data_IF_561274380987
#
_entry.id   IF_561274380987
#
_cell.length_a   1.000
_cell.length_b   1.000
_cell.length_c   1.000
_cell.angle_alpha   90.00
_cell.angle_beta   90.00
_cell.angle_gamma   90.00
#
_symmetry.space_group_name_H-M   'P 1'
#
loop_
_entity.id
_entity.type
_entity.pdbx_description
1 polymer ?
#
# COMPACT_ATOMS: atom_id res chain seq x y z
N UNK A 1 25.58 34.21 18.33
CA UNK A 1 25.12 34.84 19.52
C UNK A 1 24.92 33.29 20.41
N UNK A 2 26.03 33.86 21.76
CA UNK A 2 25.43 32.87 22.78
C UNK A 2 24.49 33.02 23.62
N UNK A 3 23.84 32.32 23.44
CA UNK A 3 22.47 31.91 24.02
C UNK A 3 22.44 32.53 25.78
N UNK A 4 21.30 32.44 26.51
CA UNK A 4 21.20 33.31 27.75
C UNK A 4 21.68 31.65 28.66
N UNK A 5 23.02 32.22 29.78
CA UNK A 5 23.59 31.40 30.79
C UNK A 5 22.47 30.80 31.99
N UNK A 6 23.17 30.09 32.19
CA UNK A 6 22.20 29.17 33.65
C UNK A 6 21.77 29.92 34.25
N UNK A 7 22.39 31.00 34.79
CA UNK A 7 21.93 32.49 36.00
C UNK A 7 21.14 33.12 35.58
N UNK A 8 21.28 33.36 34.15
CA UNK A 8 20.16 34.37 33.63
C UNK A 8 18.70 33.74 33.51
N UNK A 9 18.74 31.96 33.22
CA UNK A 9 17.69 31.10 33.04
C UNK A 9 17.17 31.08 34.46
N UNK A 10 17.61 30.72 35.51
CA UNK A 10 17.51 30.62 36.40
C UNK A 10 16.65 31.47 37.60
N UNK A 11 17.06 33.16 36.98
CA UNK A 11 16.32 34.49 37.30
C UNK A 11 15.47 35.24 36.64
N UNK A 12 14.75 34.53 35.86
CA UNK A 12 13.45 34.76 34.91
C UNK A 12 12.29 34.68 35.71
N UNK A 13 11.98 36.26 35.40
CA UNK A 13 11.02 37.44 36.56
C UNK A 13 9.92 36.63 35.88
N UNK A 14 9.46 36.33 34.77
CA UNK A 14 7.98 35.48 34.47
C UNK A 14 8.22 34.07 33.51
N UNK A 15 7.23 33.15 33.41
CA UNK A 15 7.12 32.45 32.50
C UNK A 15 7.58 32.72 31.09
N UNK A 16 6.76 34.35 30.75
CA UNK A 16 6.83 34.45 29.44
C UNK A 16 8.39 35.16 28.75
N UNK A 17 8.90 35.67 29.90
CA UNK A 17 10.58 36.00 29.84
C UNK A 17 11.88 34.59 29.76
N UNK A 18 11.11 33.62 30.61
CA UNK A 18 11.58 31.99 30.87
C UNK A 18 11.47 31.33 29.64
N UNK A 19 10.33 31.40 28.82
CA UNK A 19 9.96 30.87 27.20
C UNK A 19 10.41 31.72 26.59
N UNK A 20 10.83 33.03 26.75
CA UNK A 20 11.60 33.89 25.36
C UNK A 20 13.05 33.00 25.56
N UNK A 21 13.14 33.30 26.60
CA UNK A 21 14.91 32.14 26.92
C UNK A 21 15.10 31.36 26.38
N UNK A 22 14.25 30.18 26.56
CA UNK A 22 14.58 28.97 25.97
C UNK A 22 13.92 28.63 24.60
N UNK A 23 13.35 29.99 23.95
CA UNK A 23 13.38 29.89 22.34
C UNK A 23 14.80 30.11 21.74
N UNK A 24 15.32 30.76 22.23
CA UNK A 24 16.95 30.92 21.70
C UNK A 24 18.07 29.90 22.04
N UNK A 25 17.61 29.06 22.79
CA UNK A 25 18.62 27.84 22.51
C UNK A 25 17.93 26.66 22.29
N UNK A 26 16.58 26.98 21.75
CA UNK A 26 15.79 25.84 20.89
C UNK A 26 15.35 24.70 22.12
N UNK A 27 15.22 25.12 23.33
CA UNK A 27 14.54 24.27 24.39
C UNK A 27 12.84 24.73 24.21
N UNK A 28 11.94 23.93 24.57
CA UNK A 28 10.49 24.37 24.57
C UNK A 28 10.03 23.83 26.39
N UNK A 29 9.01 24.28 26.95
CA UNK A 29 8.15 24.28 27.96
C UNK A 29 7.13 23.76 27.42
N UNK A 30 7.49 22.13 28.29
CA UNK A 30 6.69 21.00 27.88
C UNK A 30 5.13 21.15 28.41
N UNK A 31 5.37 21.63 29.40
CA UNK A 31 4.26 21.82 30.48
C UNK A 31 3.39 22.88 29.64
N UNK A 32 3.72 24.09 28.73
CA UNK A 32 3.56 25.06 28.36
C UNK A 32 2.41 24.79 27.04
N UNK A 33 2.50 23.54 26.29
CA UNK A 33 1.88 23.21 24.91
C UNK A 33 0.50 23.11 25.52
N UNK A 34 -0.81 24.29 24.24
CA UNK A 34 -1.85 23.61 24.04
C UNK A 34 -2.42 22.29 24.00
N UNK A 35 -1.58 22.01 23.25
CA UNK A 35 -1.56 20.44 22.95
C UNK A 35 -1.10 19.44 23.71
N UNK A 36 -1.63 18.26 24.40
CA UNK A 36 -0.92 17.52 24.66
C UNK A 36 0.20 16.61 24.04
N UNK A 37 1.28 16.30 24.79
CA UNK A 37 2.50 15.47 23.86
C UNK A 37 1.86 13.67 23.71
N UNK A 38 1.07 13.42 24.31
CA UNK A 38 0.11 12.26 24.72
C UNK A 38 -1.11 12.22 24.71
N UNK A 39 -1.76 11.76 23.77
CA UNK A 39 -3.22 11.94 23.35
C UNK A 39 -3.65 10.26 23.49
N UNK A 40 -5.41 10.63 24.15
CA UNK A 40 -5.82 8.94 24.59
C UNK A 40 -6.41 8.26 23.60
N UNK A 41 -6.29 8.56 22.29
CA UNK A 41 -6.95 7.82 21.53
C UNK A 41 -5.96 8.08 19.92
N UNK A 42 -5.87 7.25 19.02
CA UNK A 42 -5.31 7.24 17.60
C UNK A 42 -5.74 8.27 17.02
N UNK A 43 -4.76 8.95 16.72
CA UNK A 43 -5.33 9.90 15.18
C UNK A 43 -5.93 9.41 14.14
N UNK A 44 -7.33 9.96 13.98
CA UNK A 44 -7.93 9.50 12.79
C UNK A 44 -7.99 10.71 11.56
N UNK A 45 -6.39 10.93 10.96
CA UNK A 45 -5.99 11.51 10.25
C UNK A 45 -6.19 11.33 8.84
N UNK A 46 -5.98 10.70 8.13
CA UNK A 46 -6.53 9.52 6.79
C UNK A 46 -7.83 8.98 6.59
N UNK A 47 -8.44 9.30 5.67
CA UNK A 47 -9.72 9.00 5.91
C UNK A 47 -9.83 7.77 4.71
N UNK A 48 -10.91 6.95 4.84
CA UNK A 48 -11.66 5.94 4.19
C UNK A 48 -11.69 6.52 2.66
N UNK A 49 -11.46 5.89 1.63
CA UNK A 49 -11.77 6.65 0.41
C UNK A 49 -11.93 5.14 -0.39
N UNK A 50 -12.18 5.63 -1.30
CA UNK A 50 -11.97 4.48 -3.14
C UNK A 50 -12.22 5.27 -4.23
N UNK A 51 -10.78 4.72 -4.72
CA UNK A 51 -10.34 4.88 -6.56
C UNK A 51 -11.14 4.17 -7.39
N UNK A 52 -11.30 4.85 -8.55
CA UNK A 52 -12.11 4.14 -9.57
C UNK A 52 -11.27 3.55 -10.82
N UNK A 53 -11.16 2.22 -10.95
CA UNK A 53 -10.26 1.86 -11.80
C UNK A 53 -10.02 2.11 -13.71
N UNK A 54 -11.33 2.60 -13.56
CA UNK A 54 -12.15 2.74 -14.87
C UNK A 54 -11.70 4.35 -15.28
N UNK A 55 -11.96 5.22 -14.04
CA UNK A 55 -11.39 6.45 -14.23
C UNK A 55 -9.49 6.75 -14.49
N UNK A 56 -9.50 5.49 -13.61
CA UNK A 56 -7.62 5.39 -13.71
C UNK A 56 -7.19 4.70 -15.37
N UNK A 57 -7.74 4.05 -15.70
CA UNK A 57 -7.12 3.53 -16.53
C UNK A 57 -7.59 4.69 -18.33
N UNK A 58 -8.70 5.03 -18.55
CA UNK A 58 -8.64 6.06 -19.21
C UNK A 58 -7.82 7.08 -18.91
N UNK A 59 -7.08 7.31 -18.05
CA UNK A 59 -6.17 8.84 -17.89
C UNK A 59 -4.87 7.80 -18.38
N UNK A 60 -4.53 6.88 -17.99
CA UNK A 60 -3.35 5.92 -18.33
C UNK A 60 -3.23 5.85 -19.62
N UNK A 61 -4.99 5.29 -20.02
CA UNK A 61 -4.35 5.29 -22.32
C UNK A 61 -4.14 6.73 -22.38
N UNK A 62 -4.78 7.88 -21.99
CA UNK A 62 -4.69 9.25 -22.29
C UNK A 62 -2.54 9.32 -22.61
N UNK A 63 -2.35 8.96 -21.21
CA UNK A 63 -0.61 9.07 -20.54
C UNK A 63 -0.51 8.60 -22.16
N UNK A 64 -0.37 7.21 -22.36
CA UNK A 64 -0.12 6.38 -23.25
C UNK A 64 0.38 6.72 -24.54
N UNK A 65 -0.64 7.95 -25.18
CA UNK A 65 -0.54 8.55 -26.28
C UNK A 65 0.07 9.81 -25.86
N UNK A 66 0.17 10.67 -25.04
CA UNK A 66 0.69 11.95 -24.80
C UNK A 66 2.29 11.57 -24.47
N UNK A 67 2.84 10.66 -23.46
CA UNK A 67 3.96 10.96 -23.09
C UNK A 67 4.48 8.97 -23.20
N UNK A 68 5.64 9.35 -23.58
CA UNK A 68 6.72 8.24 -24.10
C UNK A 68 7.49 7.85 -23.02
N UNK A 69 8.41 6.46 -23.33
CA UNK A 69 9.29 5.72 -22.24
C UNK A 69 10.28 7.43 -21.63
N UNK A 70 10.98 7.88 -22.50
CA UNK A 70 11.66 8.90 -21.71
C UNK A 70 10.92 10.13 -21.00
N UNK A 71 10.03 10.51 -20.86
CA UNK A 71 9.22 11.48 -20.20
C UNK A 71 9.18 10.21 -18.52
N UNK A 72 8.41 9.34 -19.06
CA UNK A 72 7.89 8.37 -17.95
C UNK A 72 8.28 6.66 -18.17
N UNK A 73 8.93 5.83 -17.63
CA UNK A 73 9.21 5.11 -17.90
C UNK A 73 8.24 3.65 -17.98
N UNK A 74 7.39 4.13 -16.98
CA UNK A 74 6.14 3.74 -17.24
C UNK A 74 5.20 4.72 -16.65
N UNK A 75 3.80 4.78 -17.23
CA UNK A 75 2.54 5.78 -16.48
C UNK A 75 2.09 5.73 -14.99
N UNK A 76 2.55 6.03 -14.37
CA UNK A 76 1.51 5.78 -13.20
C UNK A 76 0.96 7.24 -11.99
N UNK A 77 -0.19 6.98 -11.69
CA UNK A 77 -1.39 7.45 -11.15
C UNK A 77 -1.07 7.19 -9.54
N UNK A 78 -0.90 8.22 -8.46
CA UNK A 78 -0.82 7.75 -7.25
C UNK A 78 -1.98 8.28 -6.42
N UNK A 79 -2.32 6.96 -5.81
CA UNK A 79 -3.73 7.58 -5.34
C UNK A 79 -3.45 8.35 -3.89
N UNK A 80 -4.20 9.33 -3.92
CA UNK A 80 -3.36 10.17 -3.20
C UNK A 80 -4.56 10.53 -2.29
N UNK A 81 -5.18 10.30 -0.63
CA UNK A 81 -5.67 10.45 0.72
C UNK A 81 -6.21 11.62 0.29
N UNK A 82 -7.53 11.90 0.81
CA UNK A 82 -8.34 13.77 0.49
C UNK A 82 -7.59 14.22 2.14
N UNK A 83 -7.28 13.19 2.67
CA UNK A 83 -6.22 14.06 4.14
C UNK A 83 -4.73 14.11 4.22
N UNK A 84 -4.07 14.10 2.98
CA UNK A 84 -2.50 14.14 2.42
C UNK A 84 -2.26 14.21 0.95
N UNK A 85 -0.85 14.25 0.86
CA UNK A 85 -0.75 14.93 -0.36
C UNK A 85 -0.26 13.80 -1.13
N UNK A 86 0.98 12.97 -0.98
CA UNK A 86 1.60 12.02 -1.08
C UNK A 86 0.83 10.44 -1.06
N UNK A 87 0.85 9.91 0.32
CA UNK A 87 0.39 9.19 0.57
C UNK A 87 -1.35 8.67 0.48
N UNK A 88 -1.42 6.82 0.09
CA UNK A 88 -2.33 6.30 0.64
C UNK A 88 -3.12 6.36 1.99
N UNK A 89 -2.30 5.97 2.40
CA UNK A 89 -2.50 6.09 3.92
C UNK A 89 -1.28 6.73 4.83
N UNK A 90 -0.74 6.26 5.95
CA UNK A 90 0.06 7.15 6.67
C UNK A 90 1.22 6.62 6.31
N UNK A 91 1.50 4.97 6.44
CA UNK A 91 2.90 3.93 5.48
C UNK A 91 2.41 3.29 4.58
N UNK A 92 2.06 3.52 4.01
CA UNK A 92 1.69 2.73 2.79
C UNK A 92 1.04 4.16 1.56
N UNK A 93 1.80 3.96 0.12
CA UNK A 93 1.23 4.39 -1.31
C UNK A 93 0.89 3.58 -2.20
N UNK A 94 -0.49 3.37 -2.62
CA UNK A 94 -0.56 3.04 -3.83
C UNK A 94 -0.58 3.72 -5.19
N UNK A 95 -0.91 3.00 -6.38
CA UNK A 95 -0.43 3.73 -7.71
C UNK A 95 -1.05 2.82 -8.37
N UNK A 96 -2.05 3.25 -9.57
CA UNK A 96 -2.04 2.40 -11.12
C UNK A 96 -1.22 2.96 -11.89
N UNK A 97 -0.61 1.46 -12.30
CA UNK A 97 0.04 1.62 -13.46
C UNK A 97 0.01 1.21 -15.13
N UNK A 98 0.48 1.62 -15.64
CA UNK A 98 0.59 0.85 -17.45
C UNK A 98 2.07 0.91 -18.03
N UNK A 99 2.38 -0.15 -18.97
CA UNK A 99 3.28 -0.31 -19.83
C UNK A 99 2.54 -0.63 -21.02
N UNK A 100 2.95 0.30 -22.49
CA UNK A 100 2.58 -0.48 -23.96
C UNK A 100 3.15 -1.67 -24.40
N UNK A 101 2.68 -2.47 -25.04
CA UNK A 101 2.96 -3.02 -26.10
C UNK A 101 4.79 -2.76 -26.63
N UNK A 102 5.84 -3.56 -26.17
CA UNK A 102 6.80 -3.36 -26.87
C UNK A 102 7.92 -2.62 -26.02
N UNK A 103 7.46 -1.70 -24.88
CA UNK A 103 7.93 -0.99 -23.93
C UNK A 103 8.82 -1.66 -22.88
N UNK A 104 9.70 -1.34 -22.61
CA UNK A 104 10.55 -2.00 -21.13
C UNK A 104 10.36 -0.85 -20.19
N UNK A 105 10.68 -0.79 -18.88
CA UNK A 105 11.33 0.08 -18.33
C UNK A 105 12.54 -0.16 -17.56
N UNK A 106 13.49 0.54 -17.41
CA UNK A 106 14.47 0.14 -16.81
C UNK A 106 14.46 -0.30 -15.62
N UNK A 107 15.18 -1.02 -15.22
CA UNK A 107 15.88 -1.83 -13.71
C UNK A 107 16.72 -1.05 -13.00
N UNK A 108 16.14 -0.83 -11.70
CA UNK A 108 16.68 -0.40 -10.65
C UNK A 108 16.24 -1.15 -9.58
N UNK A 109 16.39 -0.53 -8.21
CA UNK A 109 16.90 -1.23 -6.48
C UNK A 109 16.63 0.03 -5.88
N UNK A 110 15.51 -0.49 -4.67
CA UNK A 110 15.36 0.58 -4.07
C UNK A 110 14.71 0.15 -2.37
N UNK A 111 14.83 1.03 -1.58
CA UNK A 111 14.74 0.62 0.21
C UNK A 111 13.07 0.17 0.37
N UNK A 112 12.49 0.84 -0.17
CA UNK A 112 10.82 0.62 -0.20
C UNK A 112 10.55 -0.76 -0.96
N UNK A 113 9.93 -1.66 0.24
CA UNK A 113 9.49 -2.98 -0.23
C UNK A 113 8.40 -2.57 -1.26
N UNK A 114 8.05 -3.24 -2.72
CA UNK A 114 7.19 -3.06 -3.59
C UNK A 114 6.06 -4.22 -4.02
N UNK A 115 5.24 -4.59 -4.33
CA UNK A 115 4.44 -5.19 -4.98
C UNK A 115 3.59 -5.29 -6.23
N UNK A 116 2.66 -5.81 -7.24
CA UNK A 116 1.93 -5.59 -8.00
C UNK A 116 0.68 -6.31 -7.45
N UNK A 117 -0.56 -5.79 -7.76
CA UNK A 117 -1.50 -6.92 -8.65
C UNK A 117 -1.81 -6.52 -10.20
N UNK A 118 -1.86 -7.01 -10.77
CA UNK A 118 -2.12 -7.66 -12.20
C UNK A 118 -3.52 -7.28 -12.42
N UNK A 119 -4.24 -6.18 -13.24
CA UNK A 119 -5.29 -5.96 -13.10
C UNK A 119 -5.98 -6.44 -14.46
N UNK A 120 -5.25 -6.04 -15.69
CA UNK A 120 -5.30 -6.44 -17.12
C UNK A 120 -3.70 -6.49 -17.57
N UNK A 121 -4.08 -7.26 -18.40
CA UNK A 121 -2.92 -7.78 -19.13
C UNK A 121 -2.96 -9.19 -19.71
N UNK A 122 -2.12 -8.70 -21.38
CA UNK A 122 -2.32 -10.25 -22.39
C UNK A 122 -0.65 -11.35 -21.94
N UNK A 123 -0.61 -12.14 -22.18
CA UNK A 123 0.71 -13.04 -22.56
C UNK A 123 1.96 -12.54 -22.36
N UNK A 124 2.81 -11.98 -22.00
CA UNK A 124 4.17 -11.33 -22.86
C UNK A 124 4.40 -10.26 -21.47
N UNK A 125 3.59 -9.79 -21.09
CA UNK A 125 3.28 -8.25 -19.42
C UNK A 125 4.82 -9.21 -18.45
N UNK A 126 5.48 -8.91 -17.92
CA UNK A 126 6.16 -9.62 -16.98
C UNK A 126 7.18 -8.29 -16.32
N UNK A 127 7.46 -8.76 -14.93
CA UNK A 127 8.22 -8.38 -14.10
C UNK A 127 9.78 -9.07 -13.84
N UNK A 128 10.97 -8.40 -13.92
CA UNK A 128 12.12 -9.22 -14.10
C UNK A 128 13.05 -8.78 -12.09
N UNK A 129 12.86 -9.85 -11.11
CA UNK A 129 13.46 -9.58 -9.93
C UNK A 129 14.86 -10.26 -9.55
N UNK A 130 15.20 -9.65 -9.27
CA UNK A 130 17.19 -10.25 -9.20
C UNK A 130 17.30 -11.60 -10.30
N UNK A 131 16.96 -11.26 -11.40
CA UNK A 131 17.09 -12.30 -12.61
C UNK A 131 15.80 -13.53 -12.42
N UNK A 132 14.82 -13.01 -11.82
CA UNK A 132 13.79 -13.93 -12.03
C UNK A 132 12.73 -13.33 -13.04
N UNK A 133 12.65 -13.65 -14.66
CA UNK A 133 11.69 -13.62 -15.19
C UNK A 133 9.67 -13.89 -14.61
N UNK A 134 9.07 -12.74 -14.23
CA UNK A 134 7.97 -13.11 -13.41
C UNK A 134 6.67 -13.13 -14.10
N UNK A 135 5.79 -13.81 -15.04
CA UNK A 135 4.83 -13.16 -15.74
C UNK A 135 3.56 -12.36 -14.86
N UNK A 136 3.28 -11.69 -15.56
CA UNK A 136 2.20 -10.74 -14.75
C UNK A 136 0.63 -11.09 -15.62
N UNK A 137 0.13 -12.08 -14.92
CA UNK A 137 -1.36 -12.36 -15.87
C UNK A 137 -2.16 -11.86 -14.77
N UNK A 138 -3.54 -11.71 -15.49
CA UNK A 138 -4.39 -10.96 -14.40
C UNK A 138 -4.47 -11.53 -13.90
N UNK A 139 -5.08 -10.88 -11.88
CA UNK A 139 -5.11 -11.69 -10.75
C UNK A 139 -3.68 -12.14 -9.98
N UNK A 140 -2.69 -12.08 -10.55
CA UNK A 140 -1.56 -12.83 -10.04
C UNK A 140 -0.76 -11.37 -9.36
N UNK A 141 0.09 -11.76 -7.91
CA UNK A 141 0.79 -11.08 -7.18
C UNK A 141 2.28 -11.26 -7.12
N UNK A 142 3.10 -10.10 -7.52
CA UNK A 142 4.58 -10.12 -7.65
C UNK A 142 5.20 -8.98 -6.82
N UNK A 143 6.48 -9.44 -6.43
CA UNK A 143 6.57 -8.92 -4.84
C UNK A 143 7.92 -8.22 -5.68
N UNK A 144 8.37 -7.20 -5.34
CA UNK A 144 10.06 -6.73 -5.35
C UNK A 144 10.04 -6.36 -4.10
N UNK A 145 10.77 -7.49 -3.13
CA UNK A 145 11.03 -7.32 -1.78
C UNK A 145 12.26 -5.87 -1.78
N UNK A 146 12.48 -5.69 -0.68
CA UNK A 146 13.76 -4.15 -0.21
C UNK A 146 14.43 -4.82 -1.13
N UNK A 147 15.49 -3.88 -1.59
CA UNK A 147 16.65 -3.87 -2.45
C UNK A 147 16.79 -4.76 -3.03
N UNK A 148 15.65 -5.61 -3.96
CA UNK A 148 16.18 -6.54 -5.18
C UNK A 148 16.23 -5.71 -6.66
N UNK A 149 16.87 -5.89 -7.29
CA UNK A 149 17.03 -5.98 -8.94
C UNK A 149 15.63 -5.96 -9.46
N UNK A 150 14.83 -4.73 -10.13
CA UNK A 150 13.63 -4.82 -10.76
C UNK A 150 13.54 -3.98 -12.20
N UNK A 151 12.58 -4.87 -13.15
CA UNK A 151 12.16 -4.00 -14.21
C UNK A 151 11.19 -4.87 -14.25
N UNK A 152 10.69 -4.10 -15.83
CA UNK A 152 9.27 -4.49 -16.53
C UNK A 152 9.31 -4.56 -18.07
N UNK A 153 8.86 -5.21 -18.62
CA UNK A 153 8.94 -5.32 -20.14
C UNK A 153 7.13 -5.96 -20.57
N UNK A 154 6.68 -5.01 -21.54
CA UNK A 154 5.51 -5.96 -22.49
C UNK A 154 5.55 -6.62 -23.96
N UNK A 155 6.07 -7.81 -23.43
CA UNK A 155 6.43 -8.86 -25.04
C UNK A 155 4.75 -8.91 -25.72
N UNK A 156 4.21 -8.21 -25.02
CA UNK A 156 2.09 -9.03 -25.48
C UNK A 156 1.88 -7.78 -26.57
N UNK A 157 0.70 -8.39 -26.61
CA UNK A 157 -0.19 -7.08 -27.82
C UNK A 157 -1.23 -6.01 -27.28
N UNK A 158 -1.43 -6.27 -25.64
CA UNK A 158 -2.30 -5.19 -25.12
C UNK A 158 -1.41 -4.58 -24.09
N UNK A 159 -1.92 -3.29 -23.48
CA UNK A 159 -0.84 -2.75 -22.33
C UNK A 159 -1.59 -3.49 -20.91
N UNK A 160 -0.72 -3.80 -20.71
CA UNK A 160 -0.75 -4.25 -19.19
C UNK A 160 -0.79 -2.66 -18.29
N UNK A 161 -1.84 -3.07 -16.79
CA UNK A 161 -2.36 -2.62 -15.82
C UNK A 161 -2.12 -2.85 -14.84
N UNK A 162 -1.55 -2.78 -13.66
CA UNK A 162 -1.45 -3.37 -12.48
C UNK A 162 -1.74 -2.43 -11.23
N UNK A 163 -2.19 -2.58 -10.28
CA UNK A 163 -1.97 -2.09 -8.71
C UNK A 163 -0.44 -1.99 -8.16
N UNK A 164 0.18 -1.02 -8.43
CA UNK A 164 1.62 -1.22 -7.57
C UNK A 164 0.97 -0.56 -5.65
N UNK A 165 1.60 -0.86 -5.09
CA UNK A 165 1.81 -0.75 -3.57
C UNK A 165 3.05 -1.06 -2.91
N UNK A 166 3.63 -0.07 -2.33
CA UNK A 166 4.79 0.62 -1.48
C UNK A 166 4.57 0.70 -0.56
N UNK A 167 5.61 0.61 0.68
CA UNK A 167 6.32 1.13 1.95
C UNK A 167 6.83 2.42 1.85
N UNK A 168 6.43 3.01 0.58
CA UNK A 168 7.49 4.50 0.94
C UNK A 168 7.30 5.13 1.81
N UNK A 169 5.76 5.75 2.33
CA UNK A 169 5.46 6.58 3.12
C UNK A 169 6.46 6.69 4.31
N UNK A 170 6.46 5.01 4.94
CA UNK A 170 7.26 4.38 5.78
C UNK A 170 8.97 4.88 5.93
N UNK A 171 9.37 4.29 4.88
CA UNK A 171 10.57 4.68 4.63
C UNK A 171 10.99 5.93 4.65
N UNK A 172 10.31 7.13 4.06
CA UNK A 172 10.57 8.37 4.21
C UNK A 172 10.06 9.20 5.48
N UNK A 173 9.39 8.13 6.25
CA UNK A 173 9.32 8.86 7.63
C UNK A 173 10.18 8.72 8.43
N UNK A 174 10.90 7.55 8.28
CA UNK A 174 11.96 6.87 8.90
C UNK A 174 13.48 7.36 8.06
N UNK A 175 13.85 7.85 7.16
CA UNK A 175 14.63 8.45 5.96
C UNK A 175 15.48 7.43 5.60
N UNK A 176 15.60 6.16 5.42
CA UNK A 176 16.79 5.20 5.05
C UNK A 176 16.16 5.05 3.61
N UNK A 177 15.83 5.99 2.52
CA UNK A 177 15.86 5.55 1.41
C UNK A 177 16.68 5.79 0.49
N UNK A 178 17.17 4.69 -0.31
CA UNK A 178 18.41 4.56 -1.22
C UNK A 178 17.45 3.99 -2.66
N UNK A 179 17.86 4.41 -3.47
CA UNK A 179 17.52 4.62 -5.06
C UNK A 179 18.60 4.28 -5.79
N UNK A 180 18.79 2.91 -6.74
CA UNK A 180 20.09 2.99 -7.13
C UNK A 180 19.32 2.37 -8.67
N UNK A 181 20.09 2.73 -9.68
CA UNK A 181 19.96 2.22 -11.46
C UNK A 181 20.59 1.63 -11.46
N UNK A 182 20.01 0.30 -12.31
CA UNK A 182 20.97 -0.76 -12.40
C UNK A 182 22.28 -0.24 -13.56
N UNK A 183 23.52 -1.22 -13.36
CA UNK A 183 24.73 -0.45 -14.05
C UNK A 183 24.32 -1.07 -15.40
N UNK A 184 23.48 -1.55 -16.53
CA UNK A 184 23.24 -1.71 -17.47
C UNK A 184 21.75 -1.24 -17.96
N UNK A 185 21.21 -0.66 -17.45
CA UNK A 185 20.09 0.31 -17.81
C UNK A 185 18.99 -1.25 -17.16
N UNK A 186 19.78 -2.51 -18.26
CA UNK A 186 18.12 -3.59 -18.24
C UNK A 186 18.57 -4.92 -17.76
N UNK A 187 18.10 -5.48 -16.67
CA UNK A 187 18.58 -6.66 -16.34
C UNK A 187 18.07 -7.95 -17.45
N UNK A 188 19.00 -8.24 -18.08
CA UNK A 188 19.14 -9.00 -19.62
C UNK A 188 18.86 -10.71 -19.64
N UNK A 189 19.61 -11.34 -18.23
CA UNK A 189 19.71 -12.32 -18.34
C UNK A 189 18.79 -12.87 -17.22
N UNK A 190 17.44 -13.37 -17.42
CA UNK A 190 16.81 -13.59 -16.46
C UNK A 190 16.01 -15.34 -16.86
N UNK A 191 15.91 -15.89 -15.98
CA UNK A 191 15.43 -17.44 -15.60
C UNK A 191 13.80 -16.96 -15.50
N UNK A 192 13.61 -18.10 -16.56
CA UNK A 192 11.64 -18.36 -15.67
C UNK A 192 11.59 -19.19 -14.71
N UNK A 193 11.90 -19.41 -13.32
CA UNK A 193 11.78 -19.70 -12.70
C UNK A 193 10.34 -20.47 -12.81
N UNK A 194 10.44 -22.33 -11.86
CA UNK A 194 9.20 -23.01 -12.06
C UNK A 194 8.47 -22.57 -10.91
N UNK A 195 9.23 -21.84 -9.88
CA UNK A 195 8.39 -21.59 -8.47
C UNK A 195 9.07 -20.59 -7.82
N UNK A 196 8.58 -19.54 -7.50
CA UNK A 196 8.90 -17.92 -7.13
C UNK A 196 8.60 -17.60 -5.65
N UNK A 197 9.21 -17.38 -4.57
CA UNK A 197 8.20 -17.09 -3.39
C UNK A 197 7.90 -15.50 -3.71
N UNK A 198 8.55 -14.67 -4.90
CA UNK A 198 8.25 -13.08 -5.03
C UNK A 198 6.91 -13.38 -6.25
N UNK A 199 6.56 -14.59 -6.10
CA UNK A 199 4.82 -14.80 -7.15
C UNK A 199 3.86 -15.52 -6.93
N UNK A 200 3.01 -14.83 -7.02
CA UNK A 200 1.28 -16.18 -6.28
C UNK A 200 0.11 -15.92 -7.72
N UNK A 201 0.72 -16.84 -8.23
CA UNK A 201 -0.02 -17.38 -9.24
C UNK A 201 -1.75 -17.01 -8.86
N UNK A 202 -2.57 -16.41 -9.77
CA UNK A 202 -3.86 -16.49 -9.72
C UNK A 202 -4.51 -17.98 -9.68
N UNK A 203 -4.87 -18.63 -10.58
CA UNK A 203 -4.65 -19.43 -11.00
C UNK A 203 -4.72 -21.12 -9.14
N UNK A 204 -3.76 -20.79 -8.55
CA UNK A 204 -2.85 -21.38 -7.41
C UNK A 204 -3.71 -20.62 -6.33
N UNK A 205 -3.69 -19.32 -6.27
CA UNK A 205 -4.43 -18.54 -5.14
C UNK A 205 -6.60 -19.17 -5.15
N UNK A 206 -6.91 -18.78 -6.30
CA UNK A 206 -8.18 -19.37 -6.31
C UNK A 206 -8.27 -20.76 -5.72
N UNK A 207 -7.65 -22.01 -5.92
CA UNK A 207 -7.66 -23.06 -5.39
C UNK A 207 -7.44 -22.73 -4.31
N UNK A 208 -6.62 -22.53 -3.46
CA UNK A 208 -6.57 -22.28 -1.93
C UNK A 208 -7.89 -21.49 -1.61
N UNK A 209 -8.15 -20.68 -2.01
CA UNK A 209 -9.42 -19.93 -1.97
C UNK A 209 -10.80 -20.84 -1.90
N UNK A 210 -10.94 -21.79 -2.97
CA UNK A 210 -11.74 -22.72 -2.81
C UNK A 210 -11.35 -24.13 -1.86
N UNK A 211 -10.49 -23.97 -1.45
CA UNK A 211 -10.43 -24.89 -0.53
C UNK A 211 -10.89 -24.50 1.16
N UNK A 212 -10.26 -23.04 1.04
CA UNK A 212 -10.71 -22.54 2.68
C UNK A 212 -12.05 -22.14 2.57
N UNK A 213 -12.95 -21.92 1.30
CA UNK A 213 -14.15 -22.28 1.67
C UNK A 213 -14.87 -23.40 1.68
N UNK A 214 -14.39 -24.23 1.28
CA UNK A 214 -15.18 -25.40 1.75
C UNK A 214 -14.77 -26.30 3.02
N UNK A 215 -13.29 -25.82 3.78
CA UNK A 215 -13.49 -25.99 5.45
C UNK A 215 -14.14 -24.90 6.21
N UNK A 216 -14.62 -24.17 5.72
CA UNK A 216 -15.23 -22.37 6.07
C UNK A 216 -16.43 -22.74 6.78
N UNK A 217 -17.16 -24.30 7.43
CA UNK A 217 -18.57 -24.04 7.77
C UNK A 217 -19.48 -23.12 7.22
N UNK A 218 -19.81 -22.27 6.24
CA UNK A 218 -20.49 -21.53 6.13
C UNK A 218 -20.63 -19.99 6.19
N UNK A 219 -19.01 -20.10 6.77
CA UNK A 219 -18.68 -18.66 6.85
C UNK A 219 -18.97 -17.79 6.01
N UNK A 220 -19.24 -16.56 6.09
CA UNK A 220 -19.46 -15.41 5.13
C UNK A 220 -18.63 -14.78 4.31
N UNK A 221 -17.19 -15.01 5.00
CA UNK A 221 -15.66 -15.11 3.95
C UNK A 221 -15.23 -15.80 4.38
N UNK A 222 -14.17 -15.96 3.42
CA UNK A 222 -12.80 -16.60 4.09
C UNK A 222 -11.53 -15.87 3.74
N UNK A 223 -10.35 -16.02 4.07
CA UNK A 223 -9.24 -15.12 3.91
C UNK A 223 -8.09 -16.07 3.95
N UNK A 224 -7.01 -15.68 2.89
CA UNK A 224 -5.68 -16.70 3.50
C UNK A 224 -4.71 -16.04 2.93
N UNK A 225 -3.73 -16.01 3.40
CA UNK A 225 -2.40 -15.04 3.54
C UNK A 225 -2.03 -15.65 2.11
N UNK A 226 -1.24 -14.56 1.51
CA UNK A 226 0.49 -14.66 0.94
C UNK A 226 1.33 -14.40 1.30
N UNK A 227 1.92 -15.83 1.54
CA UNK A 227 3.08 -15.49 2.18
C UNK A 227 3.25 -15.53 3.71
N UNK A 228 4.45 -15.38 4.38
CA UNK A 228 4.18 -15.25 6.30
C UNK A 228 5.35 -14.77 6.83
N UNK A 229 5.14 -13.18 6.98
CA UNK A 229 4.74 -12.24 5.69
C UNK A 229 6.00 -12.26 4.74
N UNK A 230 4.79 -11.74 3.77
CA UNK A 230 5.71 -11.58 2.03
C UNK A 230 6.75 -10.88 2.15
N UNK A 231 6.35 -9.70 2.91
CA UNK A 231 7.13 -8.64 2.91
C UNK A 231 7.64 -8.41 4.46
N UNK A 232 8.88 -7.88 4.98
CA UNK A 232 9.15 -7.35 6.31
C UNK A 232 8.07 -6.60 6.98
N UNK A 233 7.36 -5.51 5.53
CA UNK A 233 6.82 -4.49 6.31
C UNK A 233 5.36 -4.10 6.07
N UNK A 234 4.88 -5.49 5.23
CA UNK A 234 3.48 -5.68 4.54
C UNK A 234 3.22 -7.13 4.48
N UNK A 235 1.88 -7.14 5.63
CA UNK A 235 1.36 -8.64 5.51
C UNK A 235 0.06 -9.11 3.69
N UNK A 236 0.51 -9.62 3.06
CA UNK A 236 -0.71 -9.69 2.05
C UNK A 236 -1.62 -10.94 2.35
N UNK A 237 -3.08 -10.86 1.78
CA UNK A 237 -4.05 -11.81 1.84
C UNK A 237 -5.23 -11.69 0.84
N UNK A 238 -5.62 -12.70 0.60
CA UNK A 238 -6.66 -12.19 -0.27
C UNK A 238 -8.10 -13.06 0.80
N UNK A 239 -9.08 -11.93 0.17
CA UNK A 239 -10.35 -11.87 1.23
C UNK A 239 -11.43 -12.31 0.28
N UNK A 240 -11.74 -13.18 -0.08
CA UNK A 240 -12.89 -13.91 -0.86
C UNK A 240 -14.68 -13.60 0.23
N UNK A 241 -15.49 -13.09 -0.46
CA UNK A 241 -16.75 -12.77 -0.10
C UNK A 241 -17.77 -13.58 -0.37
N UNK A 242 -18.68 -14.50 0.52
CA UNK A 242 -20.12 -14.81 -0.11
C UNK A 242 -20.94 -13.47 -0.65
N UNK A 243 -21.47 -14.17 -1.55
CA UNK A 243 -22.90 -13.54 -2.02
C UNK A 243 -23.99 -13.39 -1.06
N UNK A 244 -24.56 -11.89 -0.70
CA UNK A 244 -25.45 -11.64 0.11
C UNK A 244 -25.08 -11.45 1.42
N UNK A 245 -23.64 -11.24 1.79
CA UNK A 245 -22.69 -12.16 3.19
C UNK A 245 -21.83 -10.38 3.22
N UNK A 246 -21.16 -10.11 4.70
CA UNK A 246 -21.33 -8.96 4.81
C UNK A 246 -19.72 -9.30 6.15
N UNK A 247 -18.56 -9.15 6.31
CA UNK A 247 -17.75 -9.24 7.41
C UNK A 247 -18.38 -9.40 8.21
N UNK A 248 -17.16 -9.76 9.48
CA UNK A 248 -17.40 -9.15 10.85
C UNK A 248 -16.79 -7.81 10.87
N UNK A 249 -17.56 -7.01 11.60
CA UNK A 249 -16.56 -5.42 11.64
C UNK A 249 -15.03 -5.80 12.59
N UNK A 250 -14.63 -5.23 11.88
CA UNK A 250 -12.77 -5.02 12.07
C UNK A 250 -12.38 -3.61 12.61
N UNK A 251 -11.61 -3.54 13.65
CA UNK A 251 -10.95 -2.63 13.92
C UNK A 251 -9.58 -2.66 14.36
N UNK A 252 -8.46 -2.42 13.77
CA UNK A 252 -6.67 -2.24 13.95
C UNK A 252 -6.26 -0.89 14.16
N UNK A 253 -4.92 -1.39 14.90
CA UNK A 253 -4.03 -0.20 14.82
C UNK A 253 -3.35 -0.66 13.72
N UNK A 254 -3.63 -0.65 12.31
CA UNK A 254 -3.04 -0.91 10.79
C UNK A 254 -3.88 -0.27 9.61
N UNK A 255 -3.25 -0.21 9.02
CA UNK A 255 -3.52 0.57 7.48
C UNK A 255 -4.22 -0.50 6.47
N UNK A 256 -5.02 -0.25 5.85
CA UNK A 256 -4.99 -1.77 5.13
C UNK A 256 -5.57 -0.89 3.64
N UNK A 257 -4.91 -1.21 2.76
CA UNK A 257 -5.31 -1.32 0.97
C UNK A 257 -6.06 -2.34 0.69
N UNK A 258 -7.29 -2.29 -0.49
CA UNK A 258 -7.82 -3.41 -0.62
C UNK A 258 -7.53 -3.38 -2.04
N UNK A 259 -7.69 -4.03 -3.15
CA UNK A 259 -7.71 -4.15 -4.40
C UNK A 259 -8.77 -4.97 -4.93
N UNK A 260 -9.66 -4.58 -5.52
CA UNK A 260 -10.74 -5.22 -5.81
C UNK A 260 -10.38 -6.28 -7.24
N UNK A 261 -10.21 -7.79 -6.95
CA UNK A 261 -9.97 -8.55 -7.91
C UNK A 261 -11.13 -9.18 -8.81
N UNK A 262 -12.31 -9.56 -8.12
CA UNK A 262 -13.41 -9.88 -8.83
C UNK A 262 -14.40 -9.20 -7.98
N UNK A 263 -15.74 -8.93 -8.29
CA UNK A 263 -16.95 -8.34 -8.11
C UNK A 263 -16.99 -7.38 -7.93
N UNK A 264 -17.92 -6.70 -7.12
CA UNK A 264 -18.45 -5.37 -6.71
C UNK A 264 -18.90 -5.31 -5.13
N UNK A 265 -19.25 -4.40 -4.62
CA UNK A 265 -20.11 -4.29 -3.14
C UNK A 265 -19.57 -2.99 -2.41
N UNK A 266 -19.74 -3.02 -1.18
CA UNK A 266 -19.67 -1.87 -1.10
C UNK A 266 -18.38 -2.14 0.86
N UNK A 267 -17.88 -0.96 1.25
CA UNK A 267 -17.08 -1.06 2.81
C UNK A 267 -17.96 0.35 3.39
N UNK A 268 -18.12 -0.53 4.36
CA UNK A 268 -18.73 0.57 5.45
C UNK A 268 -17.51 1.17 6.51
N UNK A 269 -16.95 2.56 6.34
CA UNK A 269 -15.45 2.14 7.33
C UNK A 269 -16.10 4.07 7.89
N UNK A 270 -15.67 3.78 9.17
CA UNK A 270 -16.05 5.36 10.30
C UNK A 270 -17.19 5.63 9.80
N UNK A 271 -18.43 5.41 9.24
CA UNK A 271 -19.26 5.99 9.18
C UNK A 271 -20.07 6.29 7.44
N UNK A 272 -18.73 6.60 6.70
CA UNK A 272 -18.73 6.27 5.28
C UNK A 272 -19.17 5.31 4.94
N UNK A 273 -20.00 5.16 3.18
CA UNK A 273 -20.09 3.98 2.76
C UNK A 273 -19.39 4.59 1.33
N UNK A 274 -18.41 3.15 1.16
CA UNK A 274 -16.96 3.33 -0.24
C UNK A 274 -17.90 1.90 -1.12
N UNK A 275 -18.17 2.55 -2.33
CA UNK A 275 -18.81 1.63 -3.55
C UNK A 275 -17.43 0.80 -4.30
N UNK A 276 -17.33 -0.10 -4.42
CA UNK A 276 -16.57 -0.82 -5.36
C UNK A 276 -17.02 -1.59 -6.36
N UNK A 277 -16.33 -1.76 -7.55
CA UNK A 277 -15.98 -2.73 -8.32
C UNK A 277 -14.71 -3.12 -9.14
N UNK A 278 -14.60 -4.53 -9.60
CA UNK A 278 -13.56 -4.76 -10.05
C UNK A 278 -11.99 -3.93 -10.77
N UNK A 279 -10.95 -3.82 -9.87
CA UNK A 279 -10.40 -3.06 -10.50
C UNK A 279 -10.33 -1.90 -9.25
N UNK A 280 -11.10 -1.29 -8.52
CA UNK A 280 -11.02 -0.20 -7.74
C UNK A 280 -10.10 -0.65 -6.57
N UNK A 281 -9.84 0.80 -6.39
CA UNK A 281 -8.60 0.13 -4.51
C UNK A 281 -9.91 0.87 -3.68
N UNK A 282 -9.40 0.19 -2.60
CA UNK A 282 -10.22 1.22 -1.11
C UNK A 282 -9.21 0.95 -0.47
N UNK A 283 -9.00 2.58 0.36
CA UNK A 283 -8.26 2.43 2.04
C UNK A 283 -9.01 1.98 2.62
N UNK A 284 -9.03 1.73 4.03
CA UNK A 284 -8.69 1.96 5.11
C UNK A 284 -7.91 2.29 5.97
N UNK A 285 -7.86 3.05 6.58
CA UNK A 285 -6.70 4.07 7.47
C UNK A 285 -6.77 3.28 9.16
N UNK A 286 -5.49 3.01 9.55
CA UNK A 286 -5.42 2.39 10.99
C UNK A 286 -6.13 3.24 12.06
N UNK A 287 -7.22 2.27 13.05
CA UNK A 287 -8.03 2.58 13.81
C UNK A 287 -9.42 2.60 13.06
N UNK A 288 -10.07 2.53 12.19
CA UNK A 288 -11.32 2.87 11.60
C UNK A 288 -11.65 1.28 11.38
N UNK A 289 -13.01 0.93 12.32
CA UNK A 289 -13.88 0.12 12.05
C UNK A 289 -14.34 -0.42 10.79
N UNK A 290 -14.69 -0.90 9.93
CA UNK A 290 -14.97 -1.44 8.58
C UNK A 290 -15.71 -2.60 8.28
N UNK A 291 -16.61 -2.54 7.43
CA UNK A 291 -17.64 -4.01 7.05
C UNK A 291 -17.06 -4.02 5.88
N UNK A 292 -16.66 -4.99 4.91
CA UNK A 292 -17.40 -5.50 3.64
C UNK A 292 -18.22 -6.16 3.35
N UNK A 293 -19.40 -5.36 2.08
CA UNK A 293 -20.33 -6.53 2.15
C UNK A 293 -20.24 -6.87 0.34
N UNK A 294 -21.25 -7.73 -0.89
CA UNK A 294 -21.19 -8.37 -1.32
C UNK A 294 -22.37 -8.77 -1.67
N UNK A 295 -23.09 -8.13 -2.88
CA UNK A 295 -24.40 -8.63 -2.94
C UNK A 295 -24.30 -10.36 -4.07
N UNK A 296 -23.50 -9.93 -5.04
CA UNK A 296 -22.86 -11.32 -5.81
C UNK A 296 -21.74 -12.21 -5.43
N UNK A 297 -21.02 -11.73 -4.23
CA UNK A 297 -20.09 -12.17 -4.28
C UNK A 297 -18.48 -11.16 -4.94
N UNK A 298 -17.64 -11.32 -3.77
CA UNK A 298 -16.48 -10.45 -4.27
C UNK A 298 -14.96 -11.52 -4.06
N UNK A 299 -14.19 -10.83 -4.27
CA UNK A 299 -12.44 -11.33 -3.96
C UNK A 299 -11.43 -10.40 -3.76
N UNK A 300 -11.32 -9.72 -2.86
CA UNK A 300 -10.54 -8.29 -2.37
C UNK A 300 -9.14 -9.07 -2.36
N UNK A 301 -8.30 -8.37 -2.78
CA UNK A 301 -6.31 -8.44 -2.59
C UNK A 301 -6.34 -7.10 -0.86
N UNK A 302 -5.57 -7.39 -0.58
CA UNK A 302 -5.46 -6.67 1.05
C UNK A 302 -4.22 -6.95 1.18
N UNK A 303 -3.32 -5.48 1.56
CA UNK A 303 -2.41 -5.24 1.46
C UNK A 303 -1.98 -4.56 3.03
N UNK A 304 -1.74 -4.81 3.89
CA UNK A 304 -1.72 -4.57 5.56
C UNK A 304 -0.29 -4.04 6.30
N UNK A 305 -0.20 -2.80 6.96
CA UNK A 305 1.59 -2.54 7.29
C UNK A 305 1.51 -3.55 8.97
N UNK A 306 0.14 -4.34 9.28
CA UNK A 306 0.28 -5.47 10.16
C UNK A 306 1.93 -5.79 10.72
N UNK A 307 2.74 -6.40 9.73
CA UNK A 307 4.08 -6.40 10.09
C UNK A 307 4.98 -5.65 11.32
N UNK A 308 4.93 -4.49 10.71
CA UNK A 308 5.56 -3.38 11.45
C UNK A 308 5.32 -2.85 12.78
N UNK A 309 3.49 -2.70 12.46
CA UNK A 309 2.94 -2.20 13.81
C UNK A 309 3.30 -3.42 14.82
N UNK A 310 3.20 -5.03 14.39
CA UNK A 310 3.81 -5.60 15.71
C UNK A 310 5.00 -5.95 15.99
N UNK A 311 5.70 -5.72 15.08
CA UNK A 311 7.65 -5.42 15.54
C UNK A 311 7.74 -4.57 16.34
N UNK A 312 6.89 -3.37 16.27
CA UNK A 312 6.95 -2.31 17.19
C UNK A 312 6.13 -2.22 18.22
N UNK A 313 5.64 -3.30 18.91
CA UNK A 313 4.44 -3.14 19.97
C UNK A 313 3.44 -2.30 19.51
N UNK A 314 3.16 -1.61 18.13
CA UNK A 314 2.03 -0.76 18.64
C UNK A 314 0.41 -1.28 18.06
N UNK A 315 0.66 -2.73 17.54
CA UNK A 315 -0.72 -3.63 17.32
C UNK A 315 -1.17 -3.73 17.99
N UNK A 316 -2.82 -3.34 17.81
CA UNK A 316 -3.78 -3.22 18.81
C UNK A 316 -5.04 -3.24 17.92
N UNK A 317 -5.83 -4.39 18.54
CA UNK A 317 -7.11 -4.84 17.84
C UNK A 317 -8.50 -3.97 18.95
N UNK A 318 -9.29 -3.11 18.38
CA UNK A 318 -10.30 -2.66 18.61
C UNK A 318 -11.96 -3.42 18.79
N UNK A 319 -12.72 -3.07 20.00
CA UNK A 319 -13.79 -3.76 20.18
C UNK A 319 -14.70 -2.67 18.77
N UNK A 320 -14.72 -3.59 17.61
CA UNK A 320 -15.81 -3.36 16.57
C UNK A 320 -17.10 -3.29 17.35
N UNK A 321 -17.22 -1.59 16.76
CA UNK A 321 -18.77 -1.08 17.22
C UNK A 321 -19.78 -1.83 15.85
N UNK A 322 -20.05 -2.76 16.23
CA UNK A 322 -21.42 -2.59 15.15
C UNK A 322 -22.11 -1.62 14.66
#
# INVERSE_FOLDING_TARGET
MSGPTQQQLAQSGSLDDLYAQLGTIRMGAGWAKKTPSLWPEPKKTFKPYSWSYAQAKGALDAAGRLINTELAERRNLVLHNPAGDYATSRTIVAAYQMIMPGEKARSHRHTPNALRLILDADPGAYTIVNGEKLAMLPGDVVLTPNWCWHGHGNEGRACAYWLDVLDVPLVQLLEPMFFEPHPEEFETEAVVPTNSPMHFGWAETQRRLAEAEAKSNGAAHVEIALGEPALDTMALSMLKLKSGRATAARQVMANSVFGVVQGSGTTEADGETLTWRRGDVIVVPAWQSHVHHSNDGAVLFRVTDEPVMAKLGFLREGAAKQ
#
